data_IF_574910638527
#
_entry.id   IF_574910638527
#
_cell.length_a   1.000
_cell.length_b   1.000
_cell.length_c   1.000
_cell.angle_alpha   90.00
_cell.angle_beta   90.00
_cell.angle_gamma   90.00
#
_symmetry.space_group_name_H-M   'P 1'
#
loop_
_entity.id
_entity.type
_entity.pdbx_description
1 polymer ?
#
# COMPACT_ATOMS: atom_id res chain seq x y z
N UNK A 1 2.91 -30.93 -34.76
CA UNK A 1 3.82 -30.03 -33.90
C UNK A 1 3.43 -29.29 -32.75
N UNK A 2 2.56 -29.69 -31.56
CA UNK A 2 1.76 -29.23 -30.10
C UNK A 2 3.29 -28.24 -29.47
N UNK A 3 2.58 -27.53 -29.88
CA UNK A 3 3.64 -25.60 -29.75
C UNK A 3 3.18 -25.72 -28.44
N UNK A 4 4.28 -26.07 -27.10
CA UNK A 4 4.73 -25.66 -26.27
C UNK A 4 4.50 -24.52 -26.01
N UNK A 5 2.84 -23.67 -25.42
CA UNK A 5 2.49 -22.65 -25.19
C UNK A 5 3.71 -22.40 -24.00
N UNK A 6 4.78 -20.94 -24.21
CA UNK A 6 5.71 -20.74 -22.89
C UNK A 6 4.80 -20.66 -22.12
N UNK A 7 5.02 -20.44 -21.28
CA UNK A 7 3.80 -20.56 -19.75
C UNK A 7 4.09 -18.79 -19.17
N UNK A 8 3.06 -18.33 -19.76
CA UNK A 8 3.09 -16.50 -19.04
C UNK A 8 3.12 -16.69 -17.75
N UNK A 9 2.82 -17.86 -17.05
CA UNK A 9 2.90 -18.06 -15.39
C UNK A 9 3.39 -16.64 -14.80
N UNK A 10 4.78 -16.53 -14.77
CA UNK A 10 5.45 -15.64 -13.99
C UNK A 10 4.91 -14.22 -14.48
N UNK A 11 4.74 -13.75 -16.11
CA UNK A 11 4.20 -12.37 -16.01
C UNK A 11 2.77 -12.19 -15.42
N UNK A 12 1.61 -12.92 -14.99
CA UNK A 12 0.61 -13.35 -14.63
C UNK A 12 0.97 -12.57 -13.21
N UNK A 13 2.00 -13.69 -12.27
CA UNK A 13 2.16 -13.84 -11.00
C UNK A 13 2.59 -12.33 -11.00
N UNK A 14 3.87 -11.90 -11.36
CA UNK A 14 4.04 -10.06 -10.96
C UNK A 14 2.91 -8.95 -11.44
N UNK A 15 1.83 -9.56 -11.97
CA UNK A 15 0.79 -8.45 -12.15
C UNK A 15 -0.04 -8.93 -11.22
N UNK A 16 -0.76 -9.97 -10.97
CA UNK A 16 -1.16 -9.62 -9.55
C UNK A 16 -0.67 -9.83 -8.02
N UNK A 17 0.44 -10.15 -8.16
CA UNK A 17 1.28 -8.97 -7.05
C UNK A 17 1.27 -7.77 -7.17
N UNK A 18 1.39 -7.04 -7.91
CA UNK A 18 1.44 -5.86 -8.05
C UNK A 18 0.33 -4.99 -7.95
N UNK A 19 -0.76 -5.59 -8.31
CA UNK A 19 -2.32 -5.56 -8.42
C UNK A 19 -2.50 -4.91 -6.70
N UNK A 20 -2.30 -6.39 -6.19
CA UNK A 20 -2.70 -6.60 -4.20
C UNK A 20 -1.94 -5.99 -3.98
N UNK A 21 -0.37 -5.79 -3.83
CA UNK A 21 0.20 -4.51 -3.50
C UNK A 21 -0.77 -2.73 -3.48
N UNK A 22 -0.84 -3.28 -4.77
CA UNK A 22 -1.19 -1.37 -5.06
C UNK A 22 -2.67 -1.02 -4.61
N UNK A 23 -2.95 -2.21 -4.15
CA UNK A 23 -4.90 -1.76 -4.04
C UNK A 23 -5.49 -2.40 -2.40
N UNK A 24 -4.75 -3.69 -2.25
CA UNK A 24 -5.62 -3.81 -0.65
C UNK A 24 -4.33 -3.16 0.62
N UNK A 25 -3.14 -3.00 0.07
CA UNK A 25 -2.44 -2.24 0.92
C UNK A 25 -2.52 -0.70 1.22
N UNK A 26 -2.81 0.23 0.13
CA UNK A 26 -3.83 1.41 0.82
C UNK A 26 -5.08 1.23 1.32
N UNK A 27 -6.22 0.23 0.76
CA UNK A 27 -7.21 0.74 1.50
C UNK A 27 -7.15 0.29 2.84
N UNK A 28 -5.90 -0.78 3.02
CA UNK A 28 -5.88 -0.93 4.92
C UNK A 28 -5.20 0.67 5.39
N UNK A 29 -3.99 1.01 5.21
CA UNK A 29 -3.98 2.34 5.33
C UNK A 29 -5.02 3.28 5.40
N UNK A 30 -5.56 3.37 4.57
CA UNK A 30 -6.52 4.31 4.46
C UNK A 30 -7.57 4.16 5.32
N UNK A 31 -8.32 2.95 6.00
CA UNK A 31 -9.03 2.59 7.04
C UNK A 31 -8.51 3.19 8.34
N UNK A 32 -7.36 2.89 8.47
CA UNK A 32 -6.33 3.03 9.64
C UNK A 32 -6.22 4.59 9.55
N UNK A 33 -5.74 5.09 8.51
CA UNK A 33 -5.59 6.51 8.57
C UNK A 33 -6.76 7.52 9.39
N UNK A 34 -7.98 6.98 8.50
CA UNK A 34 -9.14 7.34 9.26
C UNK A 34 -9.17 7.53 10.66
N UNK A 35 -9.38 6.01 11.04
CA UNK A 35 -9.18 5.93 12.19
C UNK A 35 -8.39 6.48 13.46
N UNK A 36 -7.13 6.76 13.14
CA UNK A 36 -6.08 7.49 13.28
C UNK A 36 -6.41 8.71 13.70
N UNK A 37 -6.91 9.89 12.61
CA UNK A 37 -7.50 10.96 11.70
C UNK A 37 -8.18 11.69 13.14
N UNK A 38 -9.26 10.53 13.19
CA UNK A 38 -10.62 10.96 13.75
C UNK A 38 -10.36 11.40 15.64
N UNK A 39 -9.63 10.15 15.99
CA UNK A 39 -9.07 10.17 17.38
C UNK A 39 -8.26 11.08 17.84
N UNK A 40 -7.75 12.32 16.82
CA UNK A 40 -6.56 12.99 17.46
C UNK A 40 -7.16 14.10 17.48
N UNK A 41 -7.57 15.17 18.80
CA UNK A 41 -7.98 15.96 19.28
C UNK A 41 -7.54 17.13 18.85
N UNK A 42 -8.64 18.16 18.27
CA UNK A 42 -8.17 19.58 17.79
C UNK A 42 -7.33 20.08 17.26
N UNK A 43 -5.99 19.40 16.96
CA UNK A 43 -4.53 20.18 17.33
C UNK A 43 -3.56 19.07 17.69
N UNK A 44 -2.73 19.55 16.81
CA UNK A 44 -1.38 18.77 17.82
C UNK A 44 -0.11 19.84 18.19
N UNK A 45 -0.75 19.54 19.76
CA UNK A 45 0.39 20.32 20.47
C UNK A 45 1.58 19.49 20.97
N UNK A 46 3.07 19.67 19.86
CA UNK A 46 3.99 19.06 20.08
C UNK A 46 4.53 19.74 20.96
N UNK A 47 4.25 20.06 21.97
CA UNK A 47 4.97 20.92 23.57
C UNK A 47 4.24 20.09 24.68
N UNK A 48 3.14 19.35 24.87
CA UNK A 48 3.05 18.40 25.48
C UNK A 48 3.21 17.08 26.16
N UNK A 49 3.64 17.13 26.88
CA UNK A 49 4.19 15.76 27.52
C UNK A 49 3.35 15.04 27.18
N UNK A 50 2.19 14.84 27.24
CA UNK A 50 1.12 13.75 27.27
C UNK A 50 0.71 14.25 25.90
N UNK A 51 1.67 14.59 24.47
CA UNK A 51 1.30 14.20 23.81
C UNK A 51 1.66 12.13 23.13
N UNK A 52 2.53 11.84 23.56
CA UNK A 52 2.37 10.67 23.03
C UNK A 52 1.58 9.53 23.70
N UNK A 53 1.37 9.79 25.90
CA UNK A 53 -0.13 9.03 25.42
C UNK A 53 -1.44 9.65 24.96
N UNK A 54 -1.64 10.26 24.29
CA UNK A 54 -2.50 10.67 23.34
C UNK A 54 -3.09 9.92 21.75
N UNK A 55 -1.60 9.48 21.55
CA UNK A 55 -1.92 8.11 20.17
C UNK A 55 -1.76 6.98 20.90
N UNK A 56 -1.71 6.68 22.64
CA UNK A 56 -1.74 5.47 22.67
C UNK A 56 -3.45 5.41 22.65
N UNK A 57 -4.50 5.39 21.97
CA UNK A 57 -6.10 5.14 21.98
C UNK A 57 -5.52 4.56 20.45
N UNK A 58 -4.64 4.63 19.77
CA UNK A 58 -4.65 3.96 17.91
C UNK A 58 -3.54 3.57 17.81
N UNK A 59 -2.91 2.79 18.85
CA UNK A 59 -1.39 2.25 18.58
C UNK A 59 -1.92 0.55 17.80
N UNK A 60 -3.02 0.44 17.61
CA UNK A 60 -3.53 -0.81 16.91
C UNK A 60 -3.53 -0.61 15.77
N UNK A 61 -4.05 0.77 15.19
CA UNK A 61 -4.56 1.13 13.83
C UNK A 61 -2.98 1.32 13.35
N UNK A 62 -2.08 2.12 14.33
CA UNK A 62 -0.58 2.36 13.66
C UNK A 62 0.29 1.03 13.53
N UNK A 63 -0.20 0.25 14.14
CA UNK A 63 0.52 -1.27 13.82
C UNK A 63 -0.59 -1.65 12.39
N UNK A 64 -1.78 -1.75 12.16
CA UNK A 64 -2.44 -2.09 11.24
C UNK A 64 -1.58 -1.67 9.94
N UNK A 65 -1.44 0.33 9.92
CA UNK A 65 -0.91 0.85 8.80
C UNK A 65 0.82 0.16 8.48
N UNK A 66 1.49 -0.01 9.47
CA UNK A 66 2.75 -0.45 9.52
C UNK A 66 2.82 -1.80 8.75
N UNK A 67 2.15 -2.70 9.10
CA UNK A 67 1.61 -4.07 8.87
C UNK A 67 1.29 -3.96 6.99
N UNK A 68 0.72 -3.00 6.46
CA UNK A 68 0.22 -2.68 5.27
C UNK A 68 1.13 -2.44 4.50
N UNK A 69 2.18 -1.62 5.51
CA UNK A 69 2.90 -1.36 4.45
C UNK A 69 4.07 -1.95 4.31
N UNK A 70 4.36 -2.84 5.10
CA UNK A 70 5.95 -3.39 4.67
C UNK A 70 5.22 -4.57 4.14
N UNK A 71 4.04 -5.38 4.36
CA UNK A 71 3.80 -6.38 3.65
C UNK A 71 3.13 -5.44 1.96
N UNK A 72 2.85 -4.75 1.73
CA UNK A 72 2.77 -4.18 0.07
C UNK A 72 4.11 -3.59 -0.59
N UNK A 73 4.96 -3.54 0.43
CA UNK A 73 6.61 -3.11 0.10
C UNK A 73 6.85 -4.44 -0.51
N UNK A 74 6.76 -5.36 0.38
CA UNK A 74 7.32 -6.73 0.13
C UNK A 74 6.75 -7.05 -0.99
N UNK A 75 5.35 -7.06 -0.89
CA UNK A 75 4.84 -7.72 -2.83
C UNK A 75 4.84 -6.95 -3.58
N UNK A 76 5.15 -5.48 -3.50
CA UNK A 76 5.60 -4.64 -4.47
C UNK A 76 7.38 -4.97 -5.41
N UNK A 77 8.18 -5.07 -4.09
CA UNK A 77 9.51 -5.57 -4.74
C UNK A 77 9.31 -6.79 -5.21
N UNK A 78 8.30 -7.92 -4.88
CA UNK A 78 8.60 -9.29 -5.62
C UNK A 78 7.68 -9.08 -6.92
N UNK A 79 6.79 -8.24 -6.71
CA UNK A 79 6.55 -7.88 -8.19
C UNK A 79 6.76 -7.12 -9.44
N UNK A 80 8.40 -6.72 -8.84
CA UNK A 80 9.25 -5.90 -9.86
C UNK A 80 10.26 -7.31 -10.20
N UNK A 81 10.84 -7.93 -9.40
CA UNK A 81 11.86 -8.52 -9.54
C UNK A 81 11.20 -9.97 -10.26
N UNK A 82 9.99 -10.52 -10.51
CA UNK A 82 9.21 -11.36 -10.89
C UNK A 82 9.02 -10.92 -12.32
N UNK A 83 8.17 -9.52 -12.54
CA UNK A 83 8.23 -8.93 -13.69
C UNK A 83 9.47 -8.65 -14.61
N UNK A 84 10.63 -8.50 -13.62
CA UNK A 84 11.66 -8.32 -14.60
C UNK A 84 11.92 -9.31 -15.45
N UNK A 85 11.98 -11.07 -14.42
CA UNK A 85 12.34 -12.06 -14.66
C UNK A 85 11.45 -12.49 -16.28
N UNK A 86 10.13 -12.38 -16.03
CA UNK A 86 8.96 -12.46 -17.02
C UNK A 86 9.50 -11.98 -18.37
N UNK A 87 9.70 -10.96 -18.60
CA UNK A 87 10.38 -9.67 -19.65
C UNK A 87 11.50 -10.54 -19.79
N UNK A 88 12.88 -10.75 -19.34
CA UNK A 88 13.33 -11.07 -19.70
C UNK A 88 13.84 -12.84 -20.31
N UNK A 89 12.78 -13.50 -20.06
CA UNK A 89 12.63 -14.64 -20.73
C UNK A 89 11.26 -14.65 -21.54
N UNK A 90 11.15 -13.59 -22.00
CA UNK A 90 10.31 -13.67 -22.95
C UNK A 90 8.96 -13.94 -22.79
N UNK A 91 8.33 -14.16 -21.82
CA UNK A 91 7.22 -15.10 -21.39
C UNK A 91 6.14 -13.94 -20.57
N UNK A 92 4.88 -13.89 -21.21
CA UNK A 92 4.06 -12.55 -21.13
C UNK A 92 4.63 -11.36 -20.75
N UNK A 93 5.28 -11.02 -21.64
CA UNK A 93 5.95 -9.20 -21.62
C UNK A 93 5.39 -8.19 -21.42
N UNK A 94 3.98 -8.08 -21.76
CA UNK A 94 3.41 -7.53 -21.68
C UNK A 94 2.51 -7.40 -19.85
N UNK A 95 2.35 -8.31 -19.22
CA UNK A 95 2.35 -8.62 -18.22
C UNK A 95 3.06 -8.20 -17.72
N UNK A 96 4.52 -8.67 -17.30
CA UNK A 96 5.78 -7.98 -16.54
C UNK A 96 6.08 -6.63 -16.66
N UNK A 97 5.77 -6.06 -17.72
CA UNK A 97 6.07 -4.50 -17.97
C UNK A 97 4.48 -3.72 -16.85
N UNK A 98 3.52 -4.15 -17.37
CA UNK A 98 2.27 -3.32 -16.65
C UNK A 98 2.86 -4.20 -15.23
N UNK A 99 2.94 -5.25 -14.36
CA UNK A 99 2.97 -4.94 -13.25
C UNK A 99 4.43 -4.36 -12.83
N UNK A 100 5.80 -4.08 -13.28
CA UNK A 100 6.30 -3.13 -13.09
C UNK A 100 6.05 -1.91 -13.06
N UNK A 101 5.34 -1.31 -14.01
CA UNK A 101 4.60 -0.17 -13.74
C UNK A 101 3.82 0.13 -12.45
N UNK A 102 3.43 -0.65 -12.22
CA UNK A 102 1.96 -0.87 -11.27
C UNK A 102 2.72 -0.50 -9.97
N UNK A 103 3.45 -1.80 -9.93
CA UNK A 103 4.57 -1.67 -8.76
C UNK A 103 5.87 -0.38 -8.22
N UNK A 104 5.44 0.20 -9.19
CA UNK A 104 6.48 1.12 -9.17
C UNK A 104 5.13 2.56 -8.59
N UNK A 105 4.17 2.44 -9.49
CA UNK A 105 2.67 3.54 -8.72
C UNK A 105 2.48 3.47 -7.57
N UNK A 106 2.12 2.24 -7.33
CA UNK A 106 2.00 1.79 -5.84
C UNK A 106 2.31 2.25 -4.38
N UNK A 107 3.75 2.86 -4.24
CA UNK A 107 3.81 3.73 -2.67
C UNK A 107 3.12 5.01 -3.79
N UNK A 108 3.13 5.53 -4.09
CA UNK A 108 2.27 6.60 -4.78
C UNK A 108 1.30 6.71 -4.38
N UNK A 109 0.20 5.47 -4.71
CA UNK A 109 -1.05 5.45 -4.68
C UNK A 109 -1.38 5.64 -2.99
N UNK A 110 -0.26 4.46 -2.18
CA UNK A 110 -0.62 4.46 -0.50
C UNK A 110 -0.56 5.74 -0.13
N UNK A 111 0.95 6.68 -0.59
CA UNK A 111 0.66 7.64 0.19
C UNK A 111 -0.26 9.11 0.06
N UNK A 112 -0.90 8.93 -0.84
CA UNK A 112 -1.92 9.60 -1.47
C UNK A 112 -3.21 9.25 -0.79
N UNK A 113 -3.59 7.69 -0.49
CA UNK A 113 -4.65 6.92 0.09
C UNK A 113 -4.34 7.63 1.48
N UNK A 114 -3.40 7.38 1.82
CA UNK A 114 -3.11 7.65 3.46
C UNK A 114 -3.14 9.34 3.79
N UNK A 115 -2.35 9.91 3.08
CA UNK A 115 -2.63 11.67 3.51
C UNK A 115 -4.19 11.80 3.04
N UNK A 116 -4.94 11.72 2.49
CA UNK A 116 -6.76 11.99 2.14
C UNK A 116 -7.29 11.40 3.36
N UNK A 117 -6.81 10.13 3.56
CA UNK A 117 -7.97 9.76 4.33
C UNK A 117 -7.90 10.10 5.94
N UNK A 118 -6.34 9.94 6.03
CA UNK A 118 -5.93 10.75 7.23
C UNK A 118 -6.49 12.29 8.09
N UNK A 119 -6.14 13.38 6.67
CA UNK A 119 -6.51 14.58 6.22
C UNK A 119 -8.41 14.80 6.86
N UNK A 120 -9.01 13.39 6.05
CA UNK A 120 -10.39 13.51 6.49
C UNK A 120 -10.94 13.22 7.76
N UNK A 121 -10.11 12.65 8.33
CA UNK A 121 -10.82 11.78 9.08
C UNK A 121 -10.51 12.98 10.52
N UNK A 122 -8.95 13.95 10.55
CA UNK A 122 -8.86 14.62 11.59
C UNK A 122 -10.31 15.94 10.91
N UNK A 123 -10.28 16.14 9.81
CA UNK A 123 -11.61 17.02 9.78
C UNK A 123 -13.16 16.69 10.14
N UNK A 124 -13.36 14.84 10.75
CA UNK A 124 -14.37 15.03 11.24
C UNK A 124 -14.24 14.70 12.55
N UNK A 125 -13.47 15.00 12.96
CA UNK A 125 -13.08 14.91 14.53
C UNK A 125 -13.08 16.31 15.17
N UNK A 126 -13.26 17.32 14.35
CA UNK A 126 -13.52 18.40 14.33
C UNK A 126 -14.86 19.16 14.25
N UNK A 127 -15.69 18.09 14.29
CA UNK A 127 -17.36 18.85 13.98
C UNK A 127 -17.73 18.00 15.10
N UNK A 128 -18.52 18.98 15.73
CA UNK A 128 -19.24 18.24 17.60
C UNK A 128 -20.12 17.27 16.93
#
# INVERSE_FOLDING_TARGET
MTGEKKSGLMGILALILAIVAAVVTPIVAGVAGFDIGRRLPGGLDTTDPDFLSILSPARDQVLWAEISFWTGTILGIAAIVIGIIAIRRKQARGAGITALVVAVLGPIIFWVVLLVTLSTGTATGFLP
#
